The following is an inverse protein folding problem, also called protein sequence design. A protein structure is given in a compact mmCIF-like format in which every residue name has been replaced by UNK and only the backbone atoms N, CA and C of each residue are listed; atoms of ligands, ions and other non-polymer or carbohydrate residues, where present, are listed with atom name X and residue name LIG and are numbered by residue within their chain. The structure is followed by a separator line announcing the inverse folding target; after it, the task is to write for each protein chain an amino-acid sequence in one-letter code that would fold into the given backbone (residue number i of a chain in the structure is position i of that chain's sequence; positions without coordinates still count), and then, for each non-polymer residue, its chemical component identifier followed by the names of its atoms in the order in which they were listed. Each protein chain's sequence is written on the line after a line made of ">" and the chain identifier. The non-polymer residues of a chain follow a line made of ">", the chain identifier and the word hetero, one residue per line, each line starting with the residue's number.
data_IF_337089640517
#
_entry.id   IF_337089640517
#
_cell.length_a   1.000
_cell.length_b   1.000
_cell.length_c   1.000
_cell.angle_alpha   90.00
_cell.angle_beta   90.00
_cell.angle_gamma   90.00
#
_symmetry.space_group_name_H-M   'P 1'
#
loop_
_entity.id
_entity.type
_entity.pdbx_description
1 polymer ?
#
# COMPACT_ATOMS: atom_id res chain seq x y z
N UNK A 1 -15.99 8.05 5.07
CA UNK A 1 -15.34 8.02 4.12
C UNK A 1 -14.36 6.98 4.16
N UNK A 2 -14.11 6.21 3.15
CA UNK A 2 -13.11 5.29 3.53
C UNK A 2 -11.88 5.35 3.16
N UNK A 3 -10.58 5.24 3.70
CA UNK A 3 -9.53 5.23 3.34
C UNK A 3 -9.19 3.73 2.31
N UNK A 4 -8.56 4.15 1.19
CA UNK A 4 -8.41 2.99 0.21
C UNK A 4 -6.99 3.28 0.14
N UNK A 5 -5.87 1.98 0.16
CA UNK A 5 -4.71 2.21 0.26
C UNK A 5 -4.58 0.90 -1.02
N UNK A 6 -3.52 1.60 -2.16
CA UNK A 6 -3.83 0.72 -3.07
C UNK A 6 -2.37 -0.57 -2.81
N UNK A 7 -1.53 -0.03 -1.99
CA UNK A 7 -0.69 -1.60 -1.61
C UNK A 7 -1.72 -2.54 -0.56
N UNK A 8 -2.69 -1.52 0.01
CA UNK A 8 -3.46 -3.27 0.39
C UNK A 8 -3.90 -4.09 -0.74
N UNK A 9 -4.93 -3.08 -1.52
CA UNK A 9 -5.44 -3.90 -2.59
C UNK A 9 -4.89 -4.90 -3.38
N UNK A 10 -3.62 -4.61 -3.27
CA UNK A 10 -2.65 -5.31 -4.29
C UNK A 10 -2.50 -6.75 -2.96
N UNK A 11 -1.88 -6.62 -2.00
CA UNK A 11 -1.79 -7.32 -0.91
C UNK A 11 -3.01 -8.15 -0.95
N UNK A 12 -4.26 -7.70 -0.73
CA UNK A 12 -5.48 -8.77 -0.97
C UNK A 12 -6.02 -9.58 -1.97
N UNK A 13 -5.11 -8.95 -3.22
CA UNK A 13 -5.81 -10.03 -4.62
C UNK A 13 -4.43 -10.98 -4.77
N UNK A 14 -3.44 -10.68 -4.20
CA UNK A 14 -2.08 -11.43 -3.80
C UNK A 14 -2.47 -12.69 -2.67
N UNK A 15 -2.54 -12.38 -1.37
CA UNK A 15 -3.46 -13.10 -0.58
C UNK A 15 -4.59 -14.05 -0.82
N UNK A 16 -5.50 -13.75 -1.69
CA UNK A 16 -7.09 -14.44 -2.29
C UNK A 16 -6.37 -15.44 -3.48
N UNK A 17 -4.89 -15.54 -3.89
CA UNK A 17 -4.86 -15.75 -5.07
C UNK A 17 -5.73 -15.80 -6.32
N UNK A 18 -5.89 -15.05 -6.56
CA UNK A 18 -6.78 -14.14 -8.10
C UNK A 18 -5.69 -14.10 -9.23
N UNK A 19 -6.40 -14.29 -10.17
CA UNK A 19 -5.50 -14.48 -11.77
C UNK A 19 -4.82 -13.20 -11.53
N UNK A 20 -5.07 -11.94 -10.93
CA UNK A 20 -4.73 -10.54 -11.42
C UNK A 20 -3.73 -10.67 -10.02
N UNK A 21 -4.00 -11.67 -8.91
CA UNK A 21 -2.89 -11.41 -7.82
C UNK A 21 -1.67 -12.67 -8.42
N UNK A 22 -1.85 -13.26 -8.54
CA UNK A 22 -0.95 -13.84 -9.28
C UNK A 22 -0.09 -13.19 -10.46
N UNK A 23 -0.53 -12.32 -11.21
CA UNK A 23 0.22 -11.06 -12.37
C UNK A 23 1.40 -10.42 -11.96
N UNK A 24 0.85 -9.89 -10.65
CA UNK A 24 0.88 -8.76 -9.69
C UNK A 24 2.10 -9.21 -8.59
N UNK A 25 2.74 -10.52 -7.81
CA UNK A 25 2.97 -10.72 -6.77
C UNK A 25 4.44 -10.48 -7.12
N UNK A 26 5.02 -10.92 -8.19
CA UNK A 26 6.27 -10.70 -9.24
C UNK A 26 6.27 -9.36 -8.59
N UNK A 27 5.99 -8.01 -8.62
CA UNK A 27 6.09 -6.64 -9.01
C UNK A 27 6.09 -6.11 -7.48
N UNK A 28 5.37 -6.64 -6.79
CA UNK A 28 5.12 -6.34 -5.35
C UNK A 28 6.25 -6.97 -4.71
N UNK A 29 6.59 -8.10 -4.59
CA UNK A 29 8.35 -9.05 -3.92
C UNK A 29 9.14 -8.23 -4.05
N UNK A 30 9.34 -7.52 -5.41
CA UNK A 30 10.91 -6.14 -6.16
C UNK A 30 10.53 -5.31 -5.31
N UNK A 31 9.79 -5.06 -5.32
CA UNK A 31 9.16 -3.51 -4.73
C UNK A 31 8.84 -2.35 -5.78
N UNK A 32 8.65 -3.01 -7.08
CA UNK A 32 8.12 -2.52 -8.72
C UNK A 32 6.99 -1.91 -8.39
N UNK A 33 6.46 -1.40 -9.19
CA UNK A 33 4.88 -0.75 -9.52
C UNK A 33 4.63 -1.60 -10.12
N UNK A 34 3.06 -1.69 -10.13
CA UNK A 34 2.32 -2.78 -10.68
C UNK A 34 2.00 -2.11 -11.68
N UNK A 35 1.58 -2.55 -12.96
CA UNK A 35 1.44 -1.72 -14.51
C UNK A 35 -0.03 -1.33 -14.27
N UNK A 36 0.06 0.55 -14.56
CA UNK A 36 -0.85 1.44 -14.21
C UNK A 36 -2.28 0.96 -14.69
N UNK A 37 -2.12 0.28 -16.04
CA UNK A 37 -3.36 -0.61 -16.56
C UNK A 37 -4.19 -1.56 -15.26
N UNK A 38 -3.67 -2.66 -14.91
CA UNK A 38 -3.95 -3.18 -14.14
C UNK A 38 -4.27 -2.43 -11.99
N UNK A 39 -3.45 -1.77 -12.04
CA UNK A 39 -3.97 -0.64 -11.29
C UNK A 39 -4.77 0.25 -11.12
N UNK A 40 -5.04 0.36 -11.87
CA UNK A 40 -6.02 1.46 -12.18
C UNK A 40 -7.59 0.75 -12.18
N UNK A 41 -7.38 -0.53 -12.74
CA UNK A 41 -8.56 -1.68 -12.77
C UNK A 41 -9.22 -2.00 -11.50
N UNK A 42 -7.66 -2.32 -10.52
CA UNK A 42 -7.87 -2.66 -9.22
C UNK A 42 -8.75 -1.36 -8.34
N UNK A 43 -8.70 -0.26 -9.03
CA UNK A 43 -9.03 0.76 -8.10
C UNK A 43 -10.40 1.54 -8.10
N UNK A 44 -10.44 1.51 -10.17
CA UNK A 44 -12.06 1.55 -10.26
C UNK A 44 -12.76 0.72 -9.84
N UNK A 45 -12.62 -0.81 -9.78
CA UNK A 45 -13.56 -1.63 -9.09
C UNK A 45 -13.74 -1.17 -7.35
N UNK A 46 -12.43 -0.58 -6.91
CA UNK A 46 -12.94 -0.33 -4.94
C UNK A 46 -14.08 0.70 -5.04
N UNK A 47 -13.49 1.68 -5.88
CA UNK A 47 -13.96 3.05 -5.77
C UNK A 47 -15.86 2.99 -6.12
N UNK A 48 -16.38 1.95 -7.19
CA UNK A 48 -17.56 1.72 -7.30
C UNK A 48 -18.42 0.90 -6.24
N UNK A 49 -18.00 0.71 -5.20
CA UNK A 49 -18.56 0.16 -4.25
C UNK A 49 -18.96 1.28 -3.43
N UNK A 50 -20.03 0.89 -2.89
CA UNK A 50 -21.36 1.99 -2.19
C UNK A 50 -20.39 2.49 -0.97
N UNK A 51 -19.89 2.18 -0.39
CA UNK A 51 -19.32 2.85 0.80
C UNK A 51 -18.55 4.04 0.22
N UNK A 52 -18.10 4.22 -1.01
CA UNK A 52 -17.28 5.37 -1.58
C UNK A 52 -18.43 6.05 -2.13
N UNK A 53 -19.58 6.28 -2.14
CA UNK A 53 -20.10 7.15 -3.13
C UNK A 53 -20.56 8.72 -2.53
N UNK A 54 -19.83 8.83 -0.82
CA UNK A 54 -19.84 10.05 -0.71
C UNK A 54 -18.20 10.57 -0.86
N UNK A 55 -16.94 10.07 -1.43
CA UNK A 55 -16.26 9.95 -1.24
C UNK A 55 -15.16 9.14 -0.71
N UNK A 56 -13.81 9.19 -1.06
CA UNK A 56 -12.82 8.24 -0.40
C UNK A 56 -11.25 9.29 -0.26
N UNK A 57 -10.79 8.31 0.27
CA UNK A 57 -8.97 8.82 0.59
C UNK A 57 -8.45 7.75 0.36
N UNK A 58 -7.65 8.37 -1.14
CA UNK A 58 -6.55 7.46 -1.92
C UNK A 58 -4.93 7.42 -1.22
N UNK A 59 -4.77 6.32 -0.96
CA UNK A 59 -3.11 6.32 -0.37
C UNK A 59 -2.29 5.47 -1.11
N UNK A 60 -1.42 5.94 -1.79
CA UNK A 60 0.11 5.53 -2.76
C UNK A 60 -0.96 5.64 -4.13
N UNK A 61 -2.11 6.50 -4.44
CA UNK A 61 -2.32 6.42 -5.58
C UNK A 61 -2.86 8.23 -6.01
N UNK A 62 -2.23 8.69 -7.19
CA UNK A 62 -1.72 8.09 -8.36
C UNK A 62 -0.26 7.84 -7.90
N UNK A 63 0.33 7.10 -8.53
CA UNK A 63 2.16 7.45 -8.80
C UNK A 63 3.00 7.92 -9.71
N UNK A 64 1.85 7.35 -11.06
CA UNK A 64 2.63 7.72 -12.40
C UNK A 64 1.76 8.68 -13.22
N UNK A 65 2.52 10.07 -14.29
CA UNK A 65 1.22 10.51 -15.01
C UNK A 65 -0.20 9.78 -15.51
N UNK A 66 0.52 8.56 -16.19
CA UNK A 66 -0.90 7.93 -16.94
C UNK A 66 -1.72 7.86 -15.59
N UNK A 67 -1.61 7.46 -14.68
CA UNK A 67 -2.57 6.57 -13.45
C UNK A 67 -3.44 8.46 -13.10
N UNK A 68 -2.71 9.42 -13.18
CA UNK A 68 -3.23 10.53 -12.58
C UNK A 68 -4.52 10.82 -13.77
N UNK A 69 -3.97 10.75 -15.00
CA UNK A 69 -4.72 11.27 -16.09
C UNK A 69 -6.08 10.28 -16.25
N UNK A 70 -5.85 8.58 -15.98
CA UNK A 70 -6.87 7.87 -15.67
C UNK A 70 -7.90 8.26 -14.45
N UNK A 71 -7.09 8.27 -12.86
CA UNK A 71 -8.34 8.90 -12.14
C UNK A 71 -8.84 9.78 -12.68
N UNK A 72 -8.40 10.68 -13.20
CA UNK A 72 -9.44 12.33 -13.68
C UNK A 72 -10.47 11.93 -14.64
N UNK A 73 -10.62 11.05 -15.44
CA UNK A 73 -11.66 9.97 -16.10
C UNK A 73 -12.60 9.91 -15.29
N UNK A 74 -12.06 9.30 -14.31
CA UNK A 74 -13.44 8.43 -13.35
C UNK A 74 -13.78 9.36 -11.97
N UNK A 75 -12.87 10.59 -11.00
CA UNK A 75 -12.84 10.98 -10.24
C UNK A 75 -11.86 12.28 -10.26
N UNK A 76 -12.68 13.41 -9.63
CA UNK A 76 -12.13 14.74 -9.44
C UNK A 76 -11.33 14.66 -8.12
N UNK A 77 -10.01 14.71 -7.74
CA UNK A 77 -9.66 15.12 -6.48
C UNK A 77 -9.96 16.45 -6.32
N UNK A 78 -10.37 16.73 -4.76
CA UNK A 78 -10.66 17.90 -4.28
C UNK A 78 -9.28 18.28 -3.13
N UNK A 79 -8.69 17.58 -3.17
CA UNK A 79 -7.45 17.52 -2.36
C UNK A 79 -6.12 16.68 -2.56
N UNK A 80 -5.19 17.42 -2.58
CA UNK A 80 -3.45 16.67 -2.81
C UNK A 80 -2.78 17.06 -1.18
N UNK A 81 -2.46 15.69 -0.41
CA UNK A 81 -1.57 16.02 0.73
C UNK A 81 0.37 15.22 0.39
N UNK A 82 0.66 15.96 -0.22
CA UNK A 82 1.97 15.53 -0.60
C UNK A 82 2.75 15.38 0.92
N UNK A 83 3.06 14.34 1.70
CA UNK A 83 3.91 13.83 3.04
C UNK A 83 5.26 13.54 2.21
N UNK A 84 6.40 14.74 2.36
CA UNK A 84 7.44 14.94 2.59
C UNK A 84 8.76 14.47 3.81
N UNK A 85 9.12 13.31 3.56
CA UNK A 85 9.97 12.64 4.81
C UNK A 85 10.98 12.38 3.91
N UNK A 86 12.40 12.10 5.07
CA UNK A 86 13.96 11.74 4.49
C UNK A 86 13.72 10.35 4.34
N UNK A 87 14.92 10.19 3.25
CA UNK A 87 14.73 8.35 2.83
C UNK A 87 15.69 7.62 4.63
N UNK A 88 16.17 8.29 5.11
CA UNK A 88 16.39 7.65 6.48
C UNK A 88 15.23 7.50 7.71
N UNK A 89 14.39 8.17 7.56
CA UNK A 89 12.93 8.02 7.91
C UNK A 89 12.19 6.94 7.93
N UNK A 90 11.98 7.35 5.83
CA UNK A 90 11.50 6.40 5.46
C UNK A 90 12.15 4.41 5.99
N UNK A 91 13.31 4.40 5.73
CA UNK A 91 13.78 3.16 5.70
C UNK A 91 13.68 2.65 6.71
N UNK A 92 14.02 3.53 8.18
CA UNK A 92 13.76 2.89 9.17
C UNK A 92 12.22 2.74 9.75
N UNK A 93 11.64 3.29 9.30
CA UNK A 93 9.80 3.27 9.84
C UNK A 93 9.62 1.63 8.87
N UNK A 94 10.20 1.28 7.48
CA UNK A 94 9.49 0.40 6.96
C UNK A 94 10.32 -0.88 7.42
N UNK A 95 11.79 -0.48 7.95
CA UNK A 95 12.13 -1.92 8.54
C UNK A 95 12.23 -2.29 9.70
N UNK A 96 11.37 -1.62 10.11
CA UNK A 96 10.63 -1.81 11.66
C UNK A 96 9.22 -2.54 11.97
N UNK A 97 8.92 -2.11 10.68
CA UNK A 97 7.42 -2.35 10.54
C UNK A 97 6.84 -3.54 10.69
N UNK A 98 5.93 -3.68 11.38
CA UNK A 98 5.20 -4.99 11.64
C UNK A 98 4.08 -4.94 11.43
N UNK A 99 3.31 -6.04 10.65
CA UNK A 99 1.91 -6.17 9.64
C UNK A 99 1.46 -6.99 10.67
N UNK A 100 -0.37 -7.24 10.58
CA UNK A 100 -0.67 -8.30 11.55
C UNK A 100 -1.25 -9.35 10.41
N UNK A 101 -1.44 -10.37 10.61
CA UNK A 101 -1.77 -11.37 9.47
C UNK A 101 -3.51 -11.51 9.09
N UNK A 102 -3.80 -11.61 10.60
CA UNK A 102 -5.39 -11.95 10.88
C UNK A 102 -6.06 -10.53 10.41
N UNK A 103 -5.64 -9.26 10.42
CA UNK A 103 -6.12 -8.13 10.89
C UNK A 103 -5.39 -6.49 9.94
N UNK A 104 -4.49 -6.93 9.25
CA UNK A 104 -4.19 -5.90 8.41
C UNK A 104 -3.08 -4.70 9.50
N UNK A 105 -3.72 -4.83 10.94
CA UNK A 105 -2.64 -4.04 12.16
C UNK A 105 -1.50 -3.93 11.33
N UNK A 106 -0.98 -2.00 11.54
CA UNK A 106 0.39 -1.80 11.43
C UNK A 106 0.80 -1.48 12.69
N UNK A 107 1.86 -1.75 13.30
CA UNK A 107 2.60 -2.11 14.18
C UNK A 107 4.32 -1.53 13.74
N UNK A 108 5.23 -0.68 15.12
CA UNK A 108 6.53 -0.32 14.68
C UNK A 108 7.46 -0.87 16.32
N UNK A 109 8.50 -1.69 15.56
CA UNK A 109 8.83 -2.37 16.97
C UNK A 109 10.04 -1.17 18.06
N UNK A 110 9.62 -0.02 17.00
CA UNK A 110 10.41 1.03 17.81
C UNK A 110 9.26 2.27 18.47
N UNK A 111 8.26 2.66 17.23
CA UNK A 111 7.17 4.07 17.65
C UNK A 111 6.10 3.83 18.37
N UNK A 112 5.57 2.22 17.96
CA UNK A 112 3.98 1.79 18.20
C UNK A 112 4.25 0.53 18.14
N UNK A 113 4.93 0.14 19.48
CA UNK A 113 4.81 -1.06 20.10
C UNK A 113 3.91 -1.44 20.02
N UNK A 114 3.26 -3.85 19.83
CA UNK A 114 2.13 -4.17 20.56
C UNK A 114 2.59 -4.73 21.84
N UNK A 115 1.59 -4.34 22.42
CA UNK A 115 1.36 -4.85 24.13
C UNK A 115 2.07 -5.98 24.60
N UNK A 116 1.91 -6.86 24.00
CA UNK A 116 2.37 -8.54 23.84
C UNK A 116 3.43 -8.64 22.62
N UNK A 117 4.61 -9.28 22.51
CA UNK A 117 5.48 -8.94 21.87
C UNK A 117 5.19 -10.42 20.75
N UNK A 118 5.44 -9.13 19.21
CA UNK A 118 4.52 -10.59 18.28
C UNK A 118 3.16 -10.68 18.04
N UNK A 119 2.04 -10.33 19.00
CA UNK A 119 0.75 -10.48 18.80
C UNK A 119 0.44 -9.19 18.51
N UNK A 120 -1.06 -9.01 17.94
CA UNK A 120 -1.86 -7.76 17.63
C UNK A 120 -2.58 -7.74 18.79
N UNK A 121 -2.65 -6.37 19.07
CA UNK A 121 -3.57 -5.66 19.94
C UNK A 121 -4.94 -5.86 20.23
N UNK A 122 -5.25 -5.49 18.78
CA UNK A 122 -6.70 -5.75 18.00
C UNK A 122 -7.28 -6.76 18.26
N UNK A 123 -6.62 -8.30 17.53
CA UNK A 123 -7.18 -9.51 17.45
C UNK A 123 -6.34 -10.64 17.90
N UNK A 124 -5.33 -10.63 18.59
CA UNK A 124 -4.53 -11.57 18.49
C UNK A 124 -3.77 -12.07 17.99
N UNK A 125 -4.00 -11.75 16.99
CA UNK A 125 -2.99 -12.05 15.28
C UNK A 125 -1.68 -12.04 15.46
N UNK A 126 -0.96 -13.38 14.65
CA UNK A 126 0.28 -12.70 14.87
C UNK A 126 0.58 -11.94 14.16
N UNK A 127 1.78 -10.71 14.59
CA UNK A 127 2.52 -9.93 13.83
C UNK A 127 3.77 -10.25 12.97
N UNK A 128 4.17 -9.96 11.80
CA UNK A 128 5.48 -10.31 10.98
C UNK A 128 5.71 -9.00 10.09
N UNK A 129 6.75 -9.39 10.07
CA UNK A 129 7.54 -8.11 8.66
C UNK A 129 6.94 -8.53 7.28
N UNK A 130 6.67 -7.67 6.43
CA UNK A 130 6.51 -8.14 5.01
C UNK A 130 7.90 -7.78 4.34
N UNK A 131 7.77 -9.05 3.14
CA UNK A 131 8.60 -9.24 2.05
C UNK A 131 9.16 -7.87 1.23
N UNK A 132 8.15 -6.95 1.56
CA UNK A 132 8.34 -5.94 0.23
C UNK A 132 9.17 -4.56 1.57
N UNK A 133 9.21 -5.18 2.69
CA UNK A 133 10.18 -4.25 4.13
C UNK A 133 11.33 -4.88 3.73
N UNK A 134 11.92 -5.72 3.12
CA UNK A 134 13.82 -5.73 3.37
C UNK A 134 13.96 -5.26 2.80
N UNK A 135 15.37 -4.86 3.99
CA UNK A 135 16.51 -3.21 3.23
C UNK A 135 16.64 -3.67 1.72
N UNK A 136 16.88 -4.35 0.67
CA UNK A 136 17.09 -4.42 -0.54
C UNK A 136 15.76 -4.07 -1.26
N UNK A 137 14.61 -4.66 -0.72
CA UNK A 137 13.51 -3.84 -1.57
C UNK A 137 12.93 -2.22 -1.00
N UNK A 138 13.23 -2.11 0.31
CA UNK A 138 13.21 -0.92 0.37
C UNK A 138 13.73 0.45 0.12
N UNK A 139 14.79 -0.08 -0.62
CA UNK A 139 16.03 0.85 -1.53
C UNK A 139 15.55 0.91 -2.96
N UNK A 140 15.08 -0.49 -3.92
CA UNK A 140 14.59 0.00 -4.59
C UNK A 140 13.22 0.38 -5.06
N UNK A 141 12.20 0.37 -3.87
CA UNK A 141 11.26 1.48 -4.11
C UNK A 141 11.41 2.68 -3.77
N UNK A 142 12.65 2.89 -3.16
CA UNK A 142 12.60 4.72 -2.97
C UNK A 142 13.52 4.90 -4.66
N UNK A 143 13.98 4.23 -5.34
CA UNK A 143 14.38 4.55 -6.49
C UNK A 143 13.40 4.21 -7.79
N UNK A 144 12.47 3.32 -7.31
CA UNK A 144 11.47 3.49 -8.57
C UNK A 144 10.36 4.67 -8.04
N UNK A 145 10.23 5.31 -6.73
CA UNK A 145 9.78 6.82 -6.28
C UNK A 145 10.18 7.68 -7.09
N UNK A 146 11.70 7.54 -6.65
CA UNK A 146 12.09 9.00 -7.22
C UNK A 146 12.16 8.90 -8.99
N UNK A 147 12.22 7.94 -9.66
CA UNK A 147 11.97 7.89 -10.79
C UNK A 147 10.49 7.88 -11.62
N UNK A 148 9.74 8.13 -10.77
CA UNK A 148 8.05 7.34 -11.72
C UNK A 148 7.15 7.82 -10.33
N UNK A 149 7.19 8.79 -9.44
CA UNK A 149 6.46 9.67 -8.70
C UNK A 149 7.05 11.02 -8.28
#
# INVERSE_FOLDING_TARGET
>A
MPHISTGDLVRDEIKNQTEMGKQISDYSSHGLLVPDNVMCQLLQKRITQPDCARGFILDGFPRTIPQAQELEKISTADFVINLQVTDAVIIERLSSRLTCRKCGGIYNERSLKPSISGRCDKCGGELYHRDDDKPAVIQQRLEVYRKQT
#
